data_IF_958205773816
#
_entry.id   IF_958205773816
#
_cell.length_a   1.000
_cell.length_b   1.000
_cell.length_c   1.000
_cell.angle_alpha   90.00
_cell.angle_beta   90.00
_cell.angle_gamma   90.00
#
_symmetry.space_group_name_H-M   'P 1'
#
loop_
_entity.id
_entity.type
_entity.pdbx_description
1 polymer ?
#
# COMPACT_ATOMS: atom_id res chain seq x y z
N UNK A 1 -30.43 21.96 3.22
CA UNK A 1 -30.18 21.84 2.46
C UNK A 1 -28.33 21.93 2.49
N UNK A 2 -28.46 23.44 3.01
CA UNK A 2 -26.93 24.12 2.88
C UNK A 2 -26.29 23.56 4.03
N UNK A 3 -26.95 22.22 5.19
CA UNK A 3 -26.00 21.79 6.34
C UNK A 3 -25.55 20.76 5.74
N UNK A 4 -26.50 19.68 4.43
CA UNK A 4 -25.72 18.86 4.21
C UNK A 4 -24.90 18.57 3.35
N UNK A 5 -24.30 20.21 2.29
CA UNK A 5 -23.59 19.99 2.24
C UNK A 5 -22.51 20.31 3.15
N UNK A 6 -22.13 21.34 4.02
CA UNK A 6 -21.22 21.73 4.92
C UNK A 6 -20.94 20.33 5.37
N UNK A 7 -21.87 19.32 5.78
CA UNK A 7 -20.93 18.28 6.46
C UNK A 7 -20.32 17.38 5.66
N UNK A 8 -20.79 16.63 4.04
CA UNK A 8 -20.05 16.70 3.38
C UNK A 8 -18.71 16.93 2.77
N UNK A 9 -18.63 18.17 2.51
CA UNK A 9 -17.60 19.15 2.63
C UNK A 9 -16.63 19.28 4.11
N UNK A 10 -16.98 18.55 5.36
CA UNK A 10 -16.50 18.04 6.54
C UNK A 10 -15.42 16.91 6.47
N UNK A 11 -16.32 16.06 5.78
CA UNK A 11 -15.75 14.72 5.63
C UNK A 11 -14.49 14.86 4.69
N UNK A 12 -15.09 15.55 3.43
CA UNK A 12 -14.24 15.16 2.57
C UNK A 12 -12.36 16.33 2.76
N UNK A 13 -12.86 17.94 3.47
CA UNK A 13 -12.09 17.86 4.08
C UNK A 13 -11.03 17.36 5.16
N UNK A 14 -11.59 16.44 5.67
CA UNK A 14 -10.73 15.63 6.95
C UNK A 14 -10.13 14.72 6.49
N UNK A 15 -10.66 13.61 5.14
CA UNK A 15 -10.01 12.98 4.45
C UNK A 15 -8.61 13.73 3.75
N UNK A 16 -8.59 14.53 3.15
CA UNK A 16 -7.56 14.79 2.72
C UNK A 16 -6.46 15.39 3.44
N UNK A 17 -6.92 16.72 4.38
CA UNK A 17 -6.19 16.65 5.44
C UNK A 17 -5.73 15.92 6.27
N UNK A 18 -6.13 14.37 6.72
CA UNK A 18 -5.71 13.97 7.70
C UNK A 18 -4.47 12.97 6.62
N UNK A 19 -4.43 12.95 5.37
CA UNK A 19 -3.23 12.11 4.97
C UNK A 19 -2.59 13.07 4.72
N UNK A 20 -2.84 14.34 3.59
CA UNK A 20 -1.74 15.55 3.83
C UNK A 20 -0.91 15.88 4.94
N UNK A 21 -1.41 16.39 6.03
CA UNK A 21 -1.04 16.51 7.45
C UNK A 21 -0.26 15.29 7.63
N UNK A 22 -0.39 14.36 7.99
CA UNK A 22 0.33 13.09 8.14
C UNK A 22 1.76 12.29 7.61
N UNK A 23 1.92 13.51 6.46
CA UNK A 23 2.89 13.37 5.48
C UNK A 23 3.97 15.11 5.57
N UNK A 24 3.37 15.95 5.70
CA UNK A 24 3.84 17.39 5.50
C UNK A 24 3.70 17.84 7.40
N UNK A 25 3.25 17.80 8.33
CA UNK A 25 3.63 18.27 9.74
C UNK A 25 4.16 17.36 10.44
N UNK A 26 4.78 17.89 11.19
CA UNK A 26 5.85 17.05 11.94
C UNK A 26 4.94 16.83 13.54
N UNK A 27 5.08 15.70 14.18
CA UNK A 27 4.74 15.20 15.15
C UNK A 27 5.69 14.70 16.00
N UNK A 28 5.26 13.17 17.04
CA UNK A 28 5.99 12.47 17.40
C UNK A 28 6.18 11.61 16.99
N UNK A 29 5.45 11.01 16.02
CA UNK A 29 5.69 9.90 15.13
C UNK A 29 5.39 10.50 14.07
N UNK A 30 6.43 10.65 12.74
CA UNK A 30 6.23 10.76 11.28
C UNK A 30 6.17 9.48 10.91
N UNK A 31 5.29 10.27 9.65
CA UNK A 31 5.20 8.50 8.14
C UNK A 31 5.58 9.58 7.20
N UNK A 32 6.27 8.60 6.44
CA UNK A 32 6.85 9.17 5.01
C UNK A 32 5.44 8.89 3.95
N UNK A 33 6.27 9.17 2.55
CA UNK A 33 5.50 8.63 1.65
C UNK A 33 5.40 7.82 0.98
N UNK A 34 6.20 6.81 1.32
CA UNK A 34 6.29 5.70 0.92
C UNK A 34 5.53 4.51 1.58
N UNK A 35 5.36 4.86 2.72
CA UNK A 35 4.11 4.18 4.31
C UNK A 35 2.54 4.66 3.48
N UNK A 36 2.23 6.14 3.51
CA UNK A 36 1.19 6.17 2.97
C UNK A 36 0.73 5.65 1.54
N UNK A 37 1.80 5.35 0.28
CA UNK A 37 1.76 4.97 -0.58
C UNK A 37 1.43 3.35 -0.30
N UNK A 38 2.37 2.88 0.67
CA UNK A 38 2.13 1.27 0.48
C UNK A 38 0.68 1.40 1.31
N UNK A 39 0.08 1.80 2.03
CA UNK A 39 -1.55 1.39 2.67
C UNK A 39 -2.44 2.20 1.47
N UNK A 40 -2.05 3.21 0.42
CA UNK A 40 -3.06 3.52 -0.46
C UNK A 40 -2.83 2.99 -1.76
N UNK A 41 -2.10 2.29 -1.73
CA UNK A 41 -1.93 1.43 -2.92
C UNK A 41 -2.56 0.39 -3.34
N UNK A 42 -3.24 -0.01 -2.07
CA UNK A 42 -4.19 -1.27 -1.55
C UNK A 42 -5.43 -1.02 -2.42
N UNK A 43 -5.74 -1.90 -3.35
CA UNK A 43 -6.40 -2.27 -4.32
C UNK A 43 -7.87 -2.63 -3.66
N UNK A 44 -9.50 -1.85 -4.45
CA UNK A 44 -10.53 -2.11 -3.53
C UNK A 44 -11.27 -0.71 -3.05
N UNK A 45 -12.41 -0.92 -2.40
CA UNK A 45 -12.50 0.03 -1.34
C UNK A 45 -11.95 0.68 -0.37
N UNK A 46 -12.12 1.92 -0.35
CA UNK A 46 -11.22 2.84 0.28
C UNK A 46 -12.55 3.75 1.42
N UNK A 47 -12.33 3.66 2.87
CA UNK A 47 -13.34 4.60 3.73
C UNK A 47 -12.59 4.83 5.10
N UNK A 48 -13.18 6.40 5.27
CA UNK A 48 -12.63 6.93 6.44
C UNK A 48 -13.62 7.20 7.74
N UNK A 49 -13.20 6.82 8.87
CA UNK A 49 -13.63 7.86 10.12
C UNK A 49 -12.75 8.91 10.95
N UNK A 50 -13.65 9.94 11.65
CA UNK A 50 -12.96 10.73 12.51
C UNK A 50 -13.58 10.79 13.52
N UNK A 51 -12.86 10.98 14.42
CA UNK A 51 -13.56 11.88 15.61
C UNK A 51 -12.68 11.91 16.21
N UNK A 52 -13.37 13.00 17.86
CA UNK A 52 -12.53 13.83 18.63
C UNK A 52 -12.77 13.75 19.82
N UNK A 53 -12.04 13.77 20.75
CA UNK A 53 -12.32 13.64 22.19
C UNK A 53 -11.88 14.03 23.16
N UNK A 54 -12.28 14.81 24.57
CA UNK A 54 -11.07 15.55 25.45
C UNK A 54 -11.03 14.81 26.65
N UNK A 55 -10.18 14.98 27.96
CA UNK A 55 -10.18 14.28 28.97
C UNK A 55 -9.19 13.12 29.01
N UNK A 56 -8.75 12.85 30.21
CA UNK A 56 -7.95 11.54 30.56
C UNK A 56 -8.29 10.23 29.88
N UNK A 57 -9.19 9.97 29.20
CA UNK A 57 -9.45 8.69 28.37
C UNK A 57 -9.38 9.21 27.00
N UNK A 58 -9.18 10.36 26.38
CA UNK A 58 -9.18 10.64 24.91
C UNK A 58 -8.90 10.31 24.01
N UNK A 59 -7.91 9.26 24.08
CA UNK A 59 -6.97 9.12 23.21
C UNK A 59 -7.94 7.56 22.68
N UNK A 60 -7.88 6.78 23.59
CA UNK A 60 -9.41 5.53 23.43
C UNK A 60 -10.22 5.88 22.83
N UNK A 61 -11.04 6.97 23.78
CA UNK A 61 -12.46 7.19 23.20
C UNK A 61 -12.57 8.21 21.63
N UNK A 62 -11.44 8.34 21.48
CA UNK A 62 -11.35 8.84 20.05
C UNK A 62 -10.74 8.14 18.74
N UNK A 63 -10.24 7.24 19.52
CA UNK A 63 -10.03 5.88 18.22
C UNK A 63 -11.27 5.36 18.32
N UNK A 64 -12.06 4.64 19.39
CA UNK A 64 -13.13 3.90 19.56
C UNK A 64 -14.49 4.61 18.66
N UNK A 65 -14.44 5.62 18.77
CA UNK A 65 -16.02 6.54 17.84
C UNK A 65 -15.09 6.59 16.10
N UNK A 66 -13.68 6.58 15.94
CA UNK A 66 -13.38 6.82 14.59
C UNK A 66 -13.51 5.26 13.87
N UNK A 67 -13.54 4.34 14.63
CA UNK A 67 -13.65 2.83 14.07
C UNK A 67 -15.20 2.95 13.76
N UNK A 68 -15.79 3.24 15.21
CA UNK A 68 -17.44 3.22 15.06
C UNK A 68 -18.35 4.71 14.07
N UNK A 69 -17.44 5.03 13.47
CA UNK A 69 -17.62 5.92 12.36
C UNK A 69 -19.29 5.34 11.37
N UNK A 70 -20.34 6.94 11.71
CA UNK A 70 -21.56 6.23 10.25
C UNK A 70 -20.59 5.95 8.92
N UNK A 71 -20.06 6.62 8.63
CA UNK A 71 -19.26 6.31 7.34
C UNK A 71 -18.62 4.77 7.41
N UNK A 72 -18.41 3.60 8.28
CA UNK A 72 -17.90 2.98 8.39
C UNK A 72 -19.09 1.61 8.58
N UNK A 73 -20.60 1.90 8.49
CA UNK A 73 -21.28 0.60 9.24
C UNK A 73 -21.45 -0.53 8.28
N UNK A 74 -21.24 0.36 7.48
CA UNK A 74 -21.29 -1.76 6.29
C UNK A 74 -20.41 -2.00 5.86
N UNK A 75 -19.25 -2.07 6.55
CA UNK A 75 -17.87 -2.40 6.09
C UNK A 75 -17.31 -2.87 7.48
N UNK A 76 -16.97 -3.91 7.59
CA UNK A 76 -15.87 -4.26 8.69
C UNK A 76 -14.30 -4.10 8.22
N UNK A 77 -13.96 -4.00 9.44
CA UNK A 77 -12.73 -2.92 9.28
C UNK A 77 -11.49 -4.13 9.35
N UNK A 78 -12.14 -5.39 10.10
CA UNK A 78 -11.31 -6.45 10.09
C UNK A 78 -10.99 -7.03 8.46
N UNK A 79 -11.52 -6.49 6.84
CA UNK A 79 -11.45 -6.76 5.51
C UNK A 79 -10.31 -6.01 5.28
N UNK A 80 -9.66 -4.96 6.03
CA UNK A 80 -8.87 -3.85 5.18
C UNK A 80 -7.52 -4.72 5.26
N UNK A 81 -7.20 -4.57 4.41
CA UNK A 81 -5.13 -4.84 3.97
C UNK A 81 -4.84 -3.64 4.64
N UNK A 82 -4.95 -2.01 4.25
CA UNK A 82 -3.94 -1.13 4.65
C UNK A 82 -4.74 -0.51 5.99
N UNK A 83 -4.18 0.16 6.68
CA UNK A 83 -4.96 1.12 7.68
C UNK A 83 -4.19 2.37 8.17
N UNK A 84 -4.69 3.61 7.87
CA UNK A 84 -3.58 4.75 7.56
C UNK A 84 -4.22 5.11 8.84
N UNK A 85 -3.63 5.92 9.69
CA UNK A 85 -3.92 6.75 10.95
C UNK A 85 -3.45 7.72 11.18
N UNK A 86 -4.02 8.77 11.47
CA UNK A 86 -3.84 10.47 12.08
C UNK A 86 -4.16 10.80 13.08
N UNK A 87 -3.37 10.99 13.90
CA UNK A 87 -3.50 11.61 15.30
C UNK A 87 -3.30 12.90 15.22
N UNK A 88 -4.04 13.58 15.63
CA UNK A 88 -3.46 15.54 16.15
C UNK A 88 -4.23 15.32 17.41
N UNK A 89 -2.84 16.20 17.75
CA UNK A 89 -3.09 16.75 19.36
C UNK A 89 -2.12 17.87 19.43
N UNK A 90 -2.37 18.76 20.07
CA UNK A 90 -1.23 19.59 21.25
C UNK A 90 0.06 19.07 21.43
N UNK A 91 0.86 19.67 21.73
CA UNK A 91 2.47 18.97 22.71
C UNK A 91 2.07 18.51 23.91
N UNK A 92 0.93 18.43 24.46
CA UNK A 92 0.12 17.45 25.61
C UNK A 92 0.27 15.99 25.39
N UNK A 93 0.56 15.91 24.08
CA UNK A 93 0.09 14.04 23.79
C UNK A 93 1.57 13.41 24.59
N UNK A 94 1.14 12.23 24.77
CA UNK A 94 2.28 11.16 25.61
C UNK A 94 1.76 9.88 24.46
N UNK A 95 3.17 9.41 24.84
CA UNK A 95 3.49 7.83 24.40
C UNK A 95 2.42 7.29 25.21
N UNK A 96 2.32 7.30 25.71
CA UNK A 96 0.77 5.98 26.50
C UNK A 96 -0.79 6.46 25.29
N UNK A 97 -0.70 7.24 25.27
CA UNK A 97 -2.03 7.89 24.54
C UNK A 97 -1.96 7.01 23.16
N UNK A 98 -0.53 7.40 22.35
CA UNK A 98 -0.22 7.28 21.10
C UNK A 98 -0.22 5.40 21.06
N UNK A 99 0.20 4.60 22.19
CA UNK A 99 -0.14 3.07 22.39
C UNK A 99 -2.12 2.71 22.36
N UNK A 100 -2.61 3.90 23.30
CA UNK A 100 -3.79 3.54 23.52
C UNK A 100 -4.57 3.40 21.92
N UNK A 101 -4.07 4.71 21.59
CA UNK A 101 -4.68 4.29 19.91
C UNK A 101 -4.53 3.63 19.30
N UNK A 102 -3.07 3.15 18.80
CA UNK A 102 -2.87 1.89 18.15
C UNK A 102 -3.53 0.34 18.64
N UNK A 103 -3.49 -0.11 20.08
CA UNK A 103 -3.99 -0.98 20.71
C UNK A 103 -5.17 -1.01 20.13
N UNK A 104 -6.18 0.37 20.45
CA UNK A 104 -7.74 0.51 20.42
C UNK A 104 -7.65 0.26 18.66
N UNK A 105 -7.01 0.76 17.86
CA UNK A 105 -7.14 0.28 16.01
C UNK A 105 -6.80 -0.93 16.07
N UNK A 106 -5.67 -1.75 16.50
CA UNK A 106 -5.22 -3.12 16.05
C UNK A 106 -6.39 -3.95 16.49
N UNK A 107 -7.18 -3.93 17.76
CA UNK A 107 -8.08 -4.47 17.74
C UNK A 107 -9.56 -4.84 16.79
N UNK A 108 -9.71 -3.62 16.24
CA UNK A 108 -10.73 -3.63 15.32
C UNK A 108 -10.09 -4.11 13.31
N UNK A 109 -8.59 -4.13 13.46
CA UNK A 109 -8.24 -4.33 11.98
C UNK A 109 -7.57 -6.44 12.18
N UNK A 110 -7.11 -6.69 10.82
CA UNK A 110 -6.87 -8.29 11.04
C UNK A 110 -5.36 -7.67 11.10
N UNK A 111 -5.18 -9.31 11.34
CA UNK A 111 -3.54 -9.17 12.07
C UNK A 111 -2.77 -8.84 10.99
N UNK A 112 -2.80 -9.52 9.93
CA UNK A 112 -2.16 -9.18 8.40
C UNK A 112 -2.47 -7.81 8.28
N UNK A 113 -3.17 -7.11 8.53
CA UNK A 113 -3.03 -5.55 7.79
C UNK A 113 -2.15 -5.08 8.22
N UNK A 114 -1.67 -4.18 7.26
CA UNK A 114 -0.54 -2.64 7.46
C UNK A 114 -0.97 -1.88 8.20
N UNK A 115 -0.95 -1.72 9.17
CA UNK A 115 -1.59 -0.17 10.38
C UNK A 115 -0.64 0.55 10.40
N UNK A 116 -0.43 1.91 9.87
CA UNK A 116 0.60 2.87 9.85
C UNK A 116 -0.16 4.06 10.82
N UNK A 117 0.64 4.16 11.85
CA UNK A 117 0.02 4.99 12.82
C UNK A 117 1.33 6.77 13.03
N UNK A 118 0.58 7.90 12.37
CA UNK A 118 1.54 9.12 12.51
C UNK A 118 0.62 9.98 13.12
N UNK A 119 1.37 10.64 13.91
CA UNK A 119 0.86 12.11 14.86
C UNK A 119 1.33 13.00 14.21
N UNK A 120 0.53 14.23 14.50
CA UNK A 120 0.37 15.68 14.13
C UNK A 120 0.04 16.86 15.13
N UNK A 121 1.46 17.57 15.47
CA UNK A 121 1.12 18.72 16.66
C UNK A 121 0.28 19.77 15.75
N UNK A 122 -1.03 20.11 16.65
CA UNK A 122 -0.87 21.06 16.51
C UNK A 122 -1.77 21.69 18.04
N UNK A 123 -1.35 22.89 18.08
CA UNK A 123 -1.32 23.53 19.38
C UNK A 123 -2.65 24.65 19.30
N UNK A 124 -3.13 24.54 18.19
CA UNK A 124 -4.78 25.33 18.42
C UNK A 124 -5.97 24.36 18.73
N UNK A 125 -5.40 23.38 18.86
CA UNK A 125 -6.73 22.14 19.17
C UNK A 125 -6.83 22.58 20.69
N UNK A 126 -5.94 22.43 21.36
CA UNK A 126 -5.57 22.64 22.96
C UNK A 126 -5.85 21.24 23.53
N UNK A 127 -6.65 20.74 24.37
CA UNK A 127 -7.01 19.56 25.01
C UNK A 127 -7.57 18.54 24.41
N UNK A 128 -7.95 18.56 23.01
CA UNK A 128 -8.28 17.80 22.04
C UNK A 128 -7.19 17.03 21.46
N UNK A 129 -7.95 15.70 21.10
CA UNK A 129 -7.25 14.87 20.60
C UNK A 129 -8.19 14.22 19.43
N UNK A 130 -7.54 14.36 17.75
CA UNK A 130 -8.57 14.03 17.35
C UNK A 130 -8.18 12.64 16.21
N UNK A 131 -8.72 12.05 16.28
CA UNK A 131 -8.03 10.35 15.37
C UNK A 131 -8.68 10.16 14.38
N UNK A 132 -8.16 10.47 12.79
CA UNK A 132 -8.24 9.99 11.55
C UNK A 132 -8.27 8.70 11.03
N UNK A 133 -8.99 8.05 10.62
CA UNK A 133 -8.87 6.32 10.32
C UNK A 133 -9.04 6.13 8.43
N UNK A 134 -8.57 6.10 7.47
CA UNK A 134 -8.14 5.54 6.33
C UNK A 134 -7.99 4.49 6.19
N UNK A 135 -9.20 3.95 5.30
CA UNK A 135 -9.22 1.97 5.88
C UNK A 135 -9.05 1.92 4.01
N UNK A 136 -8.13 0.86 3.30
CA UNK A 136 -8.19 0.47 2.16
C UNK A 136 -7.92 -0.80 1.52
N UNK A 137 -8.08 -1.39 0.73
CA UNK A 137 -8.14 -2.91 0.59
C UNK A 137 -9.73 -3.63 1.19
N UNK A 138 -10.12 -2.82 1.07
CA UNK A 138 -11.61 -3.20 1.23
C UNK A 138 -12.35 -3.95 0.58
N UNK A 139 -13.14 -5.13 1.13
CA UNK A 139 -14.21 -6.09 -0.27
C UNK A 139 -13.17 -6.32 -1.08
N UNK A 140 -12.00 -6.36 -1.18
CA UNK A 140 -11.26 -7.56 -2.51
C UNK A 140 -10.64 -8.62 -1.51
N UNK A 141 -11.59 -9.50 -1.99
CA UNK A 141 -10.45 -11.02 -1.43
C UNK A 141 -8.88 -11.09 -1.62
N UNK A 142 -8.39 -11.88 -0.33
CA UNK A 142 -6.82 -11.78 -0.69
C UNK A 142 -6.41 -12.60 -1.99
N UNK A 143 -6.35 -11.85 -3.40
CA UNK A 143 -5.56 -12.16 -4.18
C UNK A 143 -4.34 -12.13 -3.95
N UNK A 144 -3.26 -12.88 -3.29
CA UNK A 144 -2.08 -12.81 -3.43
C UNK A 144 -1.36 -12.01 -4.71
N UNK A 145 -0.90 -10.67 -4.04
CA UNK A 145 -0.56 -10.45 -5.32
C UNK A 145 0.55 -11.33 -5.49
N UNK A 146 0.87 -11.77 -6.61
CA UNK A 146 1.98 -12.23 -7.40
C UNK A 146 3.14 -11.18 -7.13
N UNK A 147 4.33 -11.41 -6.61
CA UNK A 147 4.96 -10.38 -6.81
C UNK A 147 5.56 -9.84 -8.30
N UNK A 148 5.29 -8.51 -9.00
CA UNK A 148 5.52 -7.64 -10.20
C UNK A 148 6.76 -8.66 -10.10
N UNK A 149 7.82 -8.97 -11.25
CA UNK A 149 9.13 -9.31 -11.41
C UNK A 149 9.33 -8.06 -11.40
N UNK A 150 10.42 -8.14 -10.45
CA UNK A 150 11.25 -6.72 -10.43
C UNK A 150 12.25 -7.14 -11.52
N UNK A 151 12.24 -6.19 -13.05
CA UNK A 151 12.87 -6.08 -13.79
C UNK A 151 14.07 -5.60 -13.28
N UNK A 152 15.47 -6.36 -13.04
CA UNK A 152 16.93 -6.38 -12.56
C UNK A 152 17.45 -5.41 -13.90
N UNK A 153 17.31 -4.13 -14.13
CA UNK A 153 18.35 -3.52 -15.06
C UNK A 153 19.70 -4.21 -15.41
N UNK A 154 19.98 -4.84 -16.69
CA UNK A 154 21.34 -5.77 -16.24
C UNK A 154 22.09 -4.93 -17.68
N UNK A 155 21.78 -3.74 -17.99
CA UNK A 155 22.42 -2.89 -19.07
C UNK A 155 22.68 -3.46 -20.58
N UNK A 156 21.70 -4.62 -20.31
CA UNK A 156 20.61 -4.52 -22.04
C UNK A 156 19.69 -4.41 -22.49
N UNK A 157 19.01 -2.81 -21.59
CA UNK A 157 17.96 -2.48 -22.09
C UNK A 157 17.72 -1.90 -23.32
N UNK A 158 18.72 -1.37 -23.75
CA UNK A 158 18.04 -0.50 -25.49
C UNK A 158 18.02 -1.65 -26.54
N UNK A 159 18.56 -2.65 -26.21
CA UNK A 159 18.09 -3.67 -27.41
C UNK A 159 16.51 -4.42 -27.52
N UNK A 160 16.07 -3.46 -28.40
CA UNK A 160 14.45 -4.29 -28.72
C UNK A 160 14.35 -6.01 -28.64
N UNK A 161 14.26 -6.19 -27.66
CA UNK A 161 14.24 -7.95 -27.48
C UNK A 161 12.63 -8.30 -28.55
N UNK A 162 13.23 -9.17 -29.94
CA UNK A 162 12.15 -9.51 -30.74
C UNK A 162 10.86 -10.18 -29.42
N UNK A 163 10.21 -9.71 -29.79
CA UNK A 163 8.76 -10.20 -28.90
C UNK A 163 8.55 -11.94 -28.76
N UNK A 164 9.30 -12.55 -27.75
CA UNK A 164 9.03 -14.15 -27.66
C UNK A 164 7.71 -13.84 -27.19
N UNK A 165 6.69 -14.84 -27.83
CA UNK A 165 5.43 -14.64 -27.69
C UNK A 165 5.65 -16.44 -26.59
N UNK A 166 5.10 -15.92 -25.30
CA UNK A 166 4.95 -16.87 -24.17
C UNK A 166 4.00 -17.71 -24.40
N UNK A 167 3.05 -17.20 -25.11
CA UNK A 167 1.31 -17.87 -25.29
C UNK A 167 1.74 -19.19 -26.09
N UNK A 168 2.60 -18.91 -27.23
CA UNK A 168 2.28 -20.60 -27.74
C UNK A 168 3.46 -21.20 -27.39
N UNK A 169 4.34 -21.25 -26.19
CA UNK A 169 5.47 -21.94 -25.77
C UNK A 169 4.47 -22.60 -24.81
N UNK A 170 3.52 -23.08 -24.03
CA UNK A 170 3.30 -24.01 -23.14
C UNK A 170 2.23 -24.99 -23.48
N UNK A 171 2.36 -25.15 -25.15
CA UNK A 171 1.11 -26.20 -26.03
C UNK A 171 2.33 -27.30 -26.58
N UNK A 172 3.25 -27.35 -26.34
CA UNK A 172 4.91 -28.22 -26.96
C UNK A 172 5.53 -29.08 -25.90
N UNK A 173 5.36 -30.69 -26.08
CA UNK A 173 5.82 -31.47 -25.32
C UNK A 173 7.62 -30.69 -24.88
N UNK A 174 8.08 -30.99 -23.85
CA UNK A 174 9.60 -30.74 -24.01
C UNK A 174 10.68 -31.00 -24.48
N UNK A 175 10.94 -32.50 -24.80
CA UNK A 175 11.14 -33.03 -26.04
C UNK A 175 11.36 -32.31 -27.24
N UNK A 176 10.23 -32.12 -27.75
CA UNK A 176 9.79 -30.60 -28.95
C UNK A 176 11.02 -29.49 -29.20
N UNK A 177 11.67 -29.03 -27.79
CA UNK A 177 11.88 -28.04 -27.48
C UNK A 177 13.54 -28.16 -27.36
N UNK A 178 14.50 -28.96 -27.69
CA UNK A 178 15.29 -28.76 -27.90
C UNK A 178 16.05 -28.60 -29.13
N UNK A 179 15.45 -28.96 -30.41
CA UNK A 179 16.20 -28.65 -31.82
C UNK A 179 15.57 -27.01 -32.00
N UNK A 180 14.70 -26.76 -31.36
CA UNK A 180 14.49 -25.16 -31.83
C UNK A 180 15.42 -24.22 -30.79
N UNK A 181 16.15 -25.09 -30.05
CA UNK A 181 16.95 -24.20 -29.40
C UNK A 181 18.65 -23.92 -30.24
N UNK A 182 18.97 -25.20 -30.79
CA UNK A 182 19.76 -25.43 -31.39
C UNK A 182 19.97 -24.62 -32.88
N UNK A 183 18.66 -24.36 -33.42
CA UNK A 183 18.39 -23.49 -34.45
C UNK A 183 18.64 -22.17 -34.13
N UNK A 184 18.34 -21.70 -32.93
CA UNK A 184 18.65 -20.28 -32.26
C UNK A 184 19.57 -19.82 -32.32
N UNK A 185 20.63 -20.90 -31.60
CA UNK A 185 22.07 -20.64 -31.43
C UNK A 185 22.48 -20.53 -33.17
N UNK A 186 22.28 -21.33 -33.76
CA UNK A 186 22.92 -21.47 -35.65
C UNK A 186 22.56 -19.53 -36.10
N UNK A 187 21.02 -19.38 -35.58
CA UNK A 187 20.04 -18.16 -36.29
C UNK A 187 21.11 -16.54 -35.62
N UNK A 188 21.79 -16.76 -34.33
CA UNK A 188 22.41 -16.01 -34.16
C UNK A 188 23.52 -16.05 -34.35
N UNK A 189 24.57 -17.16 -34.34
CA UNK A 189 25.61 -16.88 -35.03
C UNK A 189 25.64 -15.95 -36.74
N UNK A 190 24.65 -16.98 -37.59
CA UNK A 190 24.41 -16.34 -38.94
C UNK A 190 24.36 -14.66 -38.99
N UNK A 191 23.55 -14.09 -37.94
CA UNK A 191 23.85 -12.81 -37.67
C UNK A 191 24.75 -11.79 -36.82
N UNK A 192 25.42 -12.68 -36.89
CA UNK A 192 27.33 -11.82 -36.31
C UNK A 192 27.51 -11.90 -35.08
N UNK A 193 26.88 -12.51 -33.96
CA UNK A 193 27.25 -12.61 -32.84
C UNK A 193 28.04 -13.53 -32.65
N UNK A 194 29.32 -13.01 -31.65
CA UNK A 194 29.94 -13.84 -31.45
C UNK A 194 29.93 -15.16 -30.22
N UNK A 195 30.21 -16.24 -30.72
CA UNK A 195 30.09 -17.62 -29.60
C UNK A 195 29.90 -17.20 -28.04
N UNK A 196 31.22 -16.25 -27.57
CA UNK A 196 31.02 -16.26 -26.24
C UNK A 196 29.82 -15.21 -25.71
N UNK A 197 29.53 -14.21 -26.70
CA UNK A 197 28.33 -13.19 -26.51
C UNK A 197 27.02 -14.19 -26.26
N UNK A 198 27.05 -15.13 -26.89
CA UNK A 198 25.30 -16.12 -26.42
C UNK A 198 25.37 -16.04 -25.24
N UNK A 199 24.03 -15.96 -24.91
CA UNK A 199 23.97 -16.93 -23.17
C UNK A 199 24.29 -17.59 -22.95
N UNK A 200 24.82 -18.12 -22.11
CA UNK A 200 25.15 -20.13 -21.59
C UNK A 200 24.13 -20.50 -21.37
N UNK A 201 23.05 -20.13 -21.07
CA UNK A 201 21.77 -21.26 -21.02
C UNK A 201 21.32 -21.70 -22.69
N UNK A 202 21.36 -21.18 -23.19
CA UNK A 202 21.54 -21.37 -25.00
C UNK A 202 22.37 -22.55 -25.47
N UNK A 203 23.71 -22.11 -24.35
CA UNK A 203 24.95 -22.78 -25.15
C UNK A 203 25.03 -23.91 -24.58
N UNK A 204 24.56 -25.03 -23.24
CA UNK A 204 24.55 -25.45 -22.44
C UNK A 204 23.86 -27.16 -22.99
N UNK A 205 23.47 -26.98 -24.18
CA UNK A 205 22.71 -28.40 -24.53
C UNK A 205 23.22 -28.89 -25.67
N UNK A 206 23.83 -27.76 -26.37
CA UNK A 206 24.18 -28.60 -27.83
C UNK A 206 26.08 -29.12 -28.01
N UNK A 207 26.50 -29.65 -26.59
CA UNK A 207 27.72 -30.09 -25.98
C UNK A 207 27.30 -31.75 -25.38
#
# INVERSE_FOLDING_TARGET
>A
MLDAFKAANNVLHGAVAGIAEVINCPGMVNVDFADVKTVMSEMGMAMMGSAAAVGADRARIAAQQAVASPLLEDVNLAGARGVLVNVTASTSFKMKEYYEVMNTIKGFTAEEATVIVGTVIDENIGDELRVTIVATGLGSPIARQQPKPVIVKTGTDDYSAATVDYQTTEAEPTVFRSNRREAQVEALKQSGMEYLDIPAFLRKQAD
#
